data_IF_812107397440
#
_entry.id   IF_812107397440
#
_cell.length_a   1.000
_cell.length_b   1.000
_cell.length_c   1.000
_cell.angle_alpha   90.00
_cell.angle_beta   90.00
_cell.angle_gamma   90.00
#
_symmetry.space_group_name_H-M   'P 1'
#
loop_
_entity.id
_entity.type
_entity.pdbx_description
1 polymer ?
#
# COMPACT_ATOMS: atom_id res chain seq x y z
N UNK A 1 -15.82 -5.24 -4.39
CA UNK A 1 -14.48 -5.22 -4.40
C UNK A 1 -13.92 -3.82 -4.60
N UNK A 2 -13.24 -3.41 -3.70
CA UNK A 2 -12.42 -1.93 -3.88
C UNK A 2 -10.89 -1.72 -3.99
N UNK A 3 -10.64 -0.78 -4.97
CA UNK A 3 -9.35 -0.60 -5.12
C UNK A 3 -8.66 0.53 -4.48
N UNK A 4 -7.33 0.75 -4.25
CA UNK A 4 -7.14 1.95 -4.19
C UNK A 4 -5.47 2.26 -4.15
N UNK A 5 -4.90 2.81 -4.66
CA UNK A 5 -3.14 3.04 -5.06
C UNK A 5 -2.74 4.18 -4.42
N UNK A 6 -1.83 4.51 -3.40
CA UNK A 6 -0.85 5.31 -2.82
C UNK A 6 0.30 5.49 -3.65
N UNK A 7 0.24 6.54 -4.33
CA UNK A 7 1.64 7.40 -5.02
C UNK A 7 2.36 7.53 -3.67
N UNK A 8 4.11 7.50 -4.02
CA UNK A 8 5.16 8.13 -3.83
C UNK A 8 6.40 8.82 -4.90
N UNK A 9 6.31 10.24 -4.66
CA UNK A 9 7.28 10.55 -5.86
C UNK A 9 8.23 11.76 -5.41
N UNK A 10 8.93 12.27 -5.75
CA UNK A 10 9.83 13.75 -4.84
C UNK A 10 8.52 14.74 -4.69
N UNK A 11 7.75 14.93 -5.41
CA UNK A 11 7.02 16.51 -5.64
C UNK A 11 7.29 17.47 -5.89
N UNK A 12 8.95 17.35 -6.60
CA UNK A 12 9.40 18.09 -7.03
C UNK A 12 9.72 18.02 -8.63
N UNK A 13 10.13 17.06 -8.82
CA UNK A 13 10.89 17.11 -10.68
C UNK A 13 9.77 16.68 -11.29
N UNK A 14 10.61 16.11 -12.69
CA UNK A 14 9.50 15.48 -13.59
C UNK A 14 9.66 14.05 -13.42
N UNK A 15 10.48 13.23 -12.73
CA UNK A 15 11.37 12.34 -12.87
C UNK A 15 9.93 11.36 -13.20
N UNK A 16 9.02 11.62 -12.45
CA UNK A 16 7.54 10.15 -12.44
C UNK A 16 7.30 10.07 -14.13
N UNK A 17 7.86 10.93 -15.06
CA UNK A 17 8.09 10.42 -16.19
C UNK A 17 8.62 9.30 -16.76
N UNK A 18 9.56 9.53 -16.02
CA UNK A 18 10.13 8.53 -16.29
C UNK A 18 10.12 6.86 -15.11
N UNK A 19 9.04 7.25 -15.03
CA UNK A 19 8.52 6.08 -13.56
C UNK A 19 9.82 6.22 -12.36
N UNK A 20 9.98 6.99 -11.82
CA UNK A 20 10.82 7.29 -10.57
C UNK A 20 9.70 7.39 -9.60
N UNK A 21 8.61 6.94 -9.10
CA UNK A 21 7.95 6.89 -8.58
C UNK A 21 7.42 5.67 -7.79
N UNK A 22 6.98 5.62 -6.38
CA UNK A 22 6.49 4.05 -6.14
C UNK A 22 4.88 3.94 -5.55
N UNK A 23 4.32 2.61 -5.58
CA UNK A 23 2.95 2.49 -5.33
C UNK A 23 2.58 1.69 -4.46
N UNK A 24 1.97 1.75 -3.46
CA UNK A 24 1.57 0.51 -2.33
C UNK A 24 -0.08 0.70 -2.99
N UNK A 25 -0.49 -1.01 -3.38
CA UNK A 25 -2.25 -0.98 -3.80
C UNK A 25 -2.90 -1.58 -2.64
N UNK A 26 -3.65 -1.33 -2.68
CA UNK A 26 -4.75 -1.74 -1.47
C UNK A 26 -5.74 -2.85 -2.33
N UNK A 27 -6.46 -3.73 -1.92
CA UNK A 27 -7.48 -4.54 -2.83
C UNK A 27 -8.47 -5.09 -1.61
N UNK A 28 -9.83 -4.61 -1.85
CA UNK A 28 -10.48 -4.71 -0.80
C UNK A 28 -11.03 -5.79 -1.29
N UNK A 29 -11.43 -7.04 -0.52
CA UNK A 29 -12.88 -8.15 -1.08
C UNK A 29 -14.36 -7.86 0.24
N UNK A 30 -15.11 -7.39 -0.25
CA UNK A 30 -16.37 -7.51 0.70
C UNK A 30 -16.70 -8.97 1.12
N UNK A 31 -16.51 -9.60 0.25
CA UNK A 31 -17.10 -10.77 -0.07
C UNK A 31 -16.29 -12.13 1.03
N UNK A 32 -15.17 -12.19 0.81
CA UNK A 32 -14.02 -12.75 1.21
C UNK A 32 -13.77 -12.04 3.00
N UNK A 33 -14.17 -10.51 3.09
CA UNK A 33 -13.35 -9.64 4.28
C UNK A 33 -11.87 -9.90 4.45
N UNK A 34 -10.96 -9.86 3.11
CA UNK A 34 -9.94 -9.88 3.09
C UNK A 34 -9.56 -8.62 2.60
N UNK A 35 -8.08 -7.62 3.12
CA UNK A 35 -7.87 -6.73 2.56
C UNK A 35 -6.37 -7.21 1.89
N UNK A 36 -5.77 -6.84 0.90
CA UNK A 36 -4.55 -7.26 0.16
C UNK A 36 -3.71 -6.09 0.10
N UNK A 37 -2.75 -6.09 0.48
CA UNK A 37 -1.17 -5.08 0.20
C UNK A 37 -0.30 -5.57 -0.75
N UNK A 38 0.01 -5.25 -1.75
CA UNK A 38 0.77 -5.13 -2.74
C UNK A 38 1.82 -4.02 -3.45
N UNK A 39 2.69 -4.05 -4.04
CA UNK A 39 3.92 -2.98 -4.02
C UNK A 39 3.47 -3.10 -6.01
N UNK A 40 2.85 -1.77 -6.44
CA UNK A 40 3.21 -1.64 -7.68
C UNK A 40 4.77 -1.44 -8.19
N UNK A 41 4.71 -0.35 -8.71
CA UNK A 41 6.29 0.60 -9.28
C UNK A 41 7.29 0.81 -7.88
N UNK A 42 7.97 0.36 -7.75
CA UNK A 42 9.27 0.72 -6.51
C UNK A 42 9.57 1.56 -6.68
N UNK A 43 10.26 2.37 -8.01
CA UNK A 43 11.66 2.98 -8.20
C UNK A 43 11.94 4.44 -7.65
N UNK A 44 11.32 4.60 -6.48
CA UNK A 44 11.50 5.93 -5.77
C UNK A 44 12.04 5.59 -4.41
N UNK A 45 10.67 4.85 -3.53
CA UNK A 45 10.70 4.01 -2.11
C UNK A 45 11.17 2.56 -2.65
N UNK A 46 12.66 2.08 -2.21
CA UNK A 46 12.53 0.97 -2.16
C UNK A 46 12.00 0.34 -0.89
N UNK A 47 10.57 -0.45 -0.51
CA UNK A 47 10.21 -0.45 0.65
C UNK A 47 10.80 -1.67 1.35
N UNK A 48 11.56 -1.77 0.93
CA UNK A 48 12.72 -3.49 1.81
C UNK A 48 13.83 -2.32 2.25
N UNK A 49 14.50 -1.10 1.67
CA UNK A 49 15.07 -0.39 2.60
C UNK A 49 14.25 0.56 3.43
N UNK A 50 13.12 1.20 3.07
CA UNK A 50 12.41 2.08 3.40
C UNK A 50 10.95 1.47 3.84
N UNK A 51 10.88 0.69 4.76
CA UNK A 51 9.72 -0.26 4.98
C UNK A 51 8.37 1.04 5.39
N UNK A 52 6.86 0.92 5.20
CA UNK A 52 6.35 1.85 5.23
C UNK A 52 4.78 1.25 6.42
N UNK A 53 4.88 1.76 7.13
CA UNK A 53 4.24 1.70 8.52
C UNK A 53 2.31 2.23 7.88
N UNK A 54 1.67 0.89 7.92
CA UNK A 54 0.07 1.44 8.13
C UNK A 54 -0.40 0.95 8.97
N UNK A 55 -1.82 2.31 9.34
CA UNK A 55 -2.37 1.44 10.11
C UNK A 55 -3.95 1.58 9.98
N UNK A 56 -4.61 0.13 9.65
CA UNK A 56 -5.36 -0.11 8.74
C UNK A 56 -6.91 -0.15 10.37
N UNK A 57 -7.89 0.34 9.47
CA UNK A 57 -9.02 0.79 10.11
C UNK A 57 -10.36 0.38 9.17
N UNK A 58 -11.10 -0.74 9.82
CA UNK A 58 -12.34 -0.66 8.99
C UNK A 58 -13.66 -0.02 9.68
N UNK A 59 -14.50 0.23 9.30
CA UNK A 59 -15.40 1.15 9.90
C UNK A 59 -16.34 0.40 10.64
N UNK A 60 -16.85 -0.99 10.20
CA UNK A 60 -17.60 -2.04 11.01
C UNK A 60 -16.69 -2.76 12.48
N UNK A 61 -15.40 -2.49 12.24
CA UNK A 61 -14.38 -3.22 13.64
C UNK A 61 -14.04 -1.54 14.84
N UNK A 62 -13.99 -2.38 15.82
CA UNK A 62 -13.40 -1.28 16.64
C UNK A 62 -11.98 -1.28 17.26
N UNK A 63 -11.31 -2.02 16.35
CA UNK A 63 -9.37 -2.05 16.50
C UNK A 63 -9.25 -1.88 14.87
N UNK A 64 -7.74 -1.27 14.85
CA UNK A 64 -7.15 -0.63 14.31
C UNK A 64 -5.65 -2.24 14.23
N UNK A 65 -5.76 -2.28 13.08
CA UNK A 65 -4.62 -3.32 12.22
C UNK A 65 -3.43 -2.85 12.06
N UNK A 66 -2.05 -3.40 12.54
CA UNK A 66 -0.82 -2.50 12.31
C UNK A 66 -0.28 -3.28 11.36
N UNK A 67 0.20 -2.44 10.09
CA UNK A 67 1.54 -3.45 9.41
C UNK A 67 2.80 -2.70 9.16
N UNK A 68 3.65 -3.52 9.11
CA UNK A 68 4.79 -2.72 8.54
C UNK A 68 5.20 -3.83 6.76
N UNK A 69 5.02 -2.64 5.68
CA UNK A 69 4.58 -2.76 4.50
C UNK A 69 6.21 -2.74 3.90
N UNK A 70 6.92 -3.91 3.82
CA UNK A 70 8.27 -4.38 3.15
C UNK A 70 8.51 -4.05 1.60
N UNK A 71 7.66 -4.27 0.73
CA UNK A 71 7.12 -4.63 -0.27
C UNK A 71 6.76 -5.87 -0.88
N UNK A 72 6.22 -6.97 0.10
CA UNK A 72 5.98 -7.75 -0.12
C UNK A 72 4.55 -8.30 0.15
N UNK A 73 3.81 -8.67 -0.35
CA UNK A 73 2.54 -9.17 -0.32
C UNK A 73 1.78 -9.61 0.74
N UNK A 74 1.02 -8.51 1.58
CA UNK A 74 0.44 -9.16 2.28
C UNK A 74 -1.26 -9.09 2.40
N UNK A 75 -1.53 -9.84 3.12
CA UNK A 75 -3.03 -10.48 3.36
C UNK A 75 -3.63 -10.37 4.97
N UNK A 76 -4.86 -9.63 4.91
CA UNK A 76 -5.67 -8.89 6.16
C UNK A 76 -6.76 -9.50 6.18
N UNK A 77 -6.87 -10.81 6.85
CA UNK A 77 -8.31 -11.55 7.23
C UNK A 77 -8.90 -10.28 8.14
N UNK A 78 -10.00 -9.67 7.93
CA UNK A 78 -11.27 -9.21 8.93
C UNK A 78 -12.43 -10.44 9.26
#
# INVERSE_FOLDING_TARGET
MGEYVVYFDDNESYNYEDKTYSEVVFTYSDADKTLKVTKGVDNYVVFEDLPKEFLIHTVDKGRAERIYFQGEETTIQF
#
